data_IF_810047501064
#
_entry.id   IF_810047501064
#
_cell.length_a   1.000
_cell.length_b   1.000
_cell.length_c   1.000
_cell.angle_alpha   90.00
_cell.angle_beta   90.00
_cell.angle_gamma   90.00
#
_symmetry.space_group_name_H-M   'P 1'
#
loop_
_entity.id
_entity.type
_entity.pdbx_description
1 polymer ?
#
# COMPACT_ATOMS: atom_id res chain seq x y z
N UNK A 1 16.67 4.36 -16.99
CA UNK A 1 17.14 3.84 -18.47
C UNK A 1 15.82 2.47 -18.53
N UNK A 2 15.24 2.69 -19.77
CA UNK A 2 14.03 2.02 -20.25
C UNK A 2 14.67 1.63 -21.56
N UNK A 3 14.80 0.32 -22.12
CA UNK A 3 15.49 -0.52 -22.92
C UNK A 3 14.36 -0.88 -23.82
N UNK A 4 12.99 -1.48 -22.93
CA UNK A 4 11.78 -2.46 -23.95
C UNK A 4 10.93 -1.31 -24.05
N UNK A 5 10.87 -0.36 -23.88
CA UNK A 5 9.79 0.74 -24.42
C UNK A 5 8.59 0.58 -23.70
N UNK A 6 8.62 0.06 -22.56
CA UNK A 6 7.38 0.04 -22.09
C UNK A 6 6.90 1.19 -21.11
N UNK A 7 8.12 2.44 -20.90
CA UNK A 7 7.90 3.55 -20.42
C UNK A 7 7.83 3.02 -18.78
N UNK A 8 8.54 2.28 -18.25
CA UNK A 8 9.15 2.01 -17.26
C UNK A 8 10.41 1.62 -17.06
N UNK A 9 11.34 2.04 -15.94
CA UNK A 9 12.55 1.99 -15.66
C UNK A 9 12.85 0.54 -15.74
N UNK A 10 13.80 0.01 -16.22
CA UNK A 10 14.78 -1.80 -16.15
C UNK A 10 15.16 -1.80 -14.99
N UNK A 11 15.32 -0.56 -14.15
CA UNK A 11 16.51 -0.99 -12.84
C UNK A 11 15.17 -1.82 -12.14
N UNK A 12 16.03 -3.08 -11.11
CA UNK A 12 14.79 -4.02 -10.30
C UNK A 12 15.64 -4.38 -8.82
N UNK A 13 15.54 -4.72 -7.80
CA UNK A 13 15.38 -5.17 -6.86
C UNK A 13 15.03 -6.83 -6.33
N UNK A 14 15.48 -7.56 -7.15
CA UNK A 14 14.31 -9.09 -6.60
C UNK A 14 15.12 -9.58 -5.38
N UNK A 15 14.27 -10.33 -4.51
CA UNK A 15 15.10 -10.98 -3.65
C UNK A 15 13.93 -11.72 -3.17
N UNK A 16 14.47 -12.97 -3.29
CA UNK A 16 14.03 -14.40 -3.25
C UNK A 16 14.70 -14.99 -2.13
N UNK A 17 15.40 -14.23 -1.23
CA UNK A 17 16.24 -14.91 -0.07
C UNK A 17 16.17 -14.25 1.05
N UNK A 18 16.53 -12.95 1.76
CA UNK A 18 16.41 -12.58 2.82
C UNK A 18 17.01 -10.97 2.44
N UNK A 19 15.85 -10.06 3.48
CA UNK A 19 16.35 -8.69 2.95
C UNK A 19 16.13 -7.96 4.39
N UNK A 20 16.85 -7.28 5.19
CA UNK A 20 16.93 -6.63 6.25
C UNK A 20 17.06 -4.90 5.57
N UNK A 21 16.35 -4.31 5.77
CA UNK A 21 16.51 -3.14 5.79
C UNK A 21 16.19 -2.15 7.16
N UNK A 22 16.93 -1.53 7.67
CA UNK A 22 17.14 -1.01 8.76
C UNK A 22 17.78 0.37 9.03
N UNK A 23 17.05 1.07 8.57
CA UNK A 23 16.85 2.55 8.92
C UNK A 23 16.69 3.20 9.95
N UNK A 24 16.90 4.71 10.46
CA UNK A 24 16.30 5.17 11.89
C UNK A 24 15.80 6.53 11.34
N UNK A 25 14.61 7.01 12.03
CA UNK A 25 14.12 8.22 11.58
C UNK A 25 14.85 9.58 11.41
N UNK A 26 15.99 9.52 11.85
CA UNK A 26 17.04 10.50 11.59
C UNK A 26 17.96 10.39 9.99
N UNK A 27 17.98 8.97 9.77
CA UNK A 27 18.73 8.54 8.34
C UNK A 27 17.84 6.96 8.09
N UNK A 28 17.18 7.18 7.10
CA UNK A 28 16.27 6.72 6.88
C UNK A 28 17.21 5.61 5.73
N UNK A 29 16.86 4.80 5.09
CA UNK A 29 17.16 4.22 3.72
C UNK A 29 16.55 4.60 2.54
N UNK A 30 17.21 5.34 1.55
CA UNK A 30 16.18 5.76 0.77
C UNK A 30 17.01 5.34 -0.84
N UNK A 31 15.43 4.59 -1.07
CA UNK A 31 15.86 3.67 -2.55
C UNK A 31 14.77 4.93 -3.47
N UNK A 32 15.59 5.64 -4.30
CA UNK A 32 15.21 6.47 -5.63
C UNK A 32 15.55 6.60 -6.81
N UNK A 33 15.21 7.69 -7.61
CA UNK A 33 15.75 7.60 -9.12
C UNK A 33 16.85 8.43 -9.09
N UNK A 34 18.23 8.02 -9.73
CA UNK A 34 19.12 8.97 -10.27
C UNK A 34 19.36 9.68 -11.01
N UNK A 35 18.20 10.21 -11.41
CA UNK A 35 17.82 11.46 -12.72
C UNK A 35 17.50 12.65 -12.18
N UNK A 36 17.70 13.67 -13.42
CA UNK A 36 18.37 15.22 -12.66
C UNK A 36 16.45 15.47 -11.73
N UNK A 37 15.45 14.65 -12.87
CA UNK A 37 13.96 15.44 -12.34
C UNK A 37 13.33 14.25 -12.43
N UNK A 38 13.10 13.23 -11.14
CA UNK A 38 12.96 12.29 -10.74
C UNK A 38 11.13 12.18 -11.71
N UNK A 39 10.72 10.89 -11.73
CA UNK A 39 9.54 10.55 -12.32
C UNK A 39 9.13 9.43 -12.00
N UNK A 40 8.08 8.94 -11.25
CA UNK A 40 7.29 7.82 -11.04
C UNK A 40 7.60 6.98 -12.37
N UNK A 41 8.35 5.60 -11.97
CA UNK A 41 7.94 4.58 -12.75
C UNK A 41 9.75 5.03 -13.55
N UNK A 42 10.46 5.47 -12.77
CA UNK A 42 11.98 5.65 -13.59
C UNK A 42 12.73 4.31 -13.35
N UNK A 43 12.30 3.48 -12.58
CA UNK A 43 12.62 2.06 -11.99
C UNK A 43 11.61 1.48 -11.57
N UNK A 44 11.76 0.23 -11.98
CA UNK A 44 10.34 -0.90 -11.70
C UNK A 44 10.54 -1.34 -10.25
N UNK A 45 11.02 -1.34 -9.65
CA UNK A 45 10.57 -2.83 -8.29
C UNK A 45 12.03 -2.77 -7.08
N UNK A 46 11.52 -2.56 -6.12
CA UNK A 46 12.06 -3.35 -5.11
C UNK A 46 10.79 -4.80 -4.80
N UNK A 47 11.52 -5.78 -5.39
CA UNK A 47 10.62 -6.70 -5.39
C UNK A 47 11.16 -8.15 -4.24
N UNK A 48 9.99 -8.71 -3.26
CA UNK A 48 10.19 -9.48 -2.85
C UNK A 48 9.30 -11.00 -3.38
N UNK A 49 10.19 -11.74 -3.58
CA UNK A 49 9.12 -12.96 -4.00
C UNK A 49 9.85 -14.53 -3.72
N UNK A 50 9.17 -14.80 -3.03
CA UNK A 50 9.25 -15.84 -2.40
C UNK A 50 10.85 -15.51 -1.30
N UNK A 51 11.17 -14.86 -0.68
CA UNK A 51 11.45 -14.11 0.09
C UNK A 51 11.42 -14.58 1.34
N UNK A 52 12.31 -15.53 1.94
CA UNK A 52 12.41 -16.50 3.20
C UNK A 52 11.55 -15.45 4.58
N UNK A 53 12.61 -14.39 4.94
CA UNK A 53 11.96 -13.14 5.50
C UNK A 53 12.44 -11.92 4.84
N UNK A 54 11.48 -11.02 5.14
CA UNK A 54 12.00 -9.37 5.11
C UNK A 54 11.43 -8.67 6.65
N UNK A 55 12.31 -8.00 6.64
CA UNK A 55 12.39 -6.57 7.82
C UNK A 55 13.01 -5.26 7.02
N UNK A 56 11.63 -4.30 6.84
CA UNK A 56 11.82 -3.25 6.19
C UNK A 56 11.55 -2.25 7.59
N UNK A 57 12.53 -1.38 7.95
CA UNK A 57 11.96 -0.12 9.04
C UNK A 57 12.44 0.81 8.16
N UNK A 58 11.84 1.79 8.45
CA UNK A 58 12.41 3.39 8.56
C UNK A 58 12.90 3.24 6.69
N UNK A 59 12.44 2.74 5.35
CA UNK A 59 13.06 2.94 4.63
C UNK A 59 11.99 4.05 3.93
N UNK A 60 12.30 4.94 3.24
CA UNK A 60 11.75 5.91 1.85
C UNK A 60 11.99 4.90 0.62
N UNK A 61 10.86 5.22 -0.33
CA UNK A 61 10.70 4.13 -1.56
C UNK A 61 10.15 5.43 -2.34
N UNK A 62 10.69 6.08 -3.66
CA UNK A 62 10.18 6.64 -4.56
C UNK A 62 10.86 6.74 -5.59
N UNK A 63 9.57 7.56 -6.63
CA UNK A 63 9.58 7.41 -7.89
C UNK A 63 9.67 5.89 -8.89
N UNK A 64 9.31 4.75 -7.90
CA UNK A 64 9.55 3.67 -8.74
C UNK A 64 8.35 3.28 -9.30
N UNK A 65 8.23 1.93 -10.38
CA UNK A 65 6.53 1.64 -10.46
C UNK A 65 5.80 1.35 -9.73
N UNK A 66 6.88 0.50 -8.60
CA UNK A 66 6.18 0.13 -7.43
C UNK A 66 7.48 0.29 -6.21
N UNK A 67 7.10 0.66 -5.45
CA UNK A 67 7.94 1.20 -4.47
C UNK A 67 8.16 0.19 -3.46
N UNK A 68 7.19 -0.62 -3.34
CA UNK A 68 7.35 -2.32 -2.98
C UNK A 68 6.48 -3.37 -3.34
N UNK A 69 6.79 -4.24 -3.97
CA UNK A 69 6.18 -5.28 -4.41
C UNK A 69 6.22 -6.61 -3.52
N UNK A 70 5.33 -7.13 -2.97
CA UNK A 70 5.39 -8.66 -2.07
C UNK A 70 4.59 -9.17 -2.74
N UNK A 71 4.86 -10.68 -2.80
CA UNK A 71 4.58 -11.95 -3.22
C UNK A 71 5.10 -13.18 -2.60
N UNK A 72 3.80 -14.11 -1.87
CA UNK A 72 4.69 -15.44 -1.68
C UNK A 72 5.49 -15.24 -0.12
N UNK A 73 5.55 -13.93 0.32
CA UNK A 73 6.70 -14.06 1.58
C UNK A 73 5.96 -13.70 2.97
N UNK A 74 6.66 -13.80 3.85
CA UNK A 74 6.61 -13.37 5.11
C UNK A 74 7.43 -12.08 5.10
N UNK A 75 6.49 -10.84 5.40
CA UNK A 75 7.18 -9.27 5.60
C UNK A 75 6.67 -8.81 6.68
N UNK A 76 7.70 -8.12 7.40
CA UNK A 76 7.14 -6.53 7.95
C UNK A 76 7.51 -5.80 7.77
N UNK A 77 7.09 -4.35 7.61
CA UNK A 77 7.07 -2.92 6.94
C UNK A 77 6.88 -2.05 7.94
N UNK A 78 7.70 -1.56 7.96
CA UNK A 78 7.26 -0.57 9.55
C UNK A 78 7.95 0.64 9.49
N UNK A 79 7.46 2.26 9.68
CA UNK A 79 7.66 2.93 10.02
C UNK A 79 8.24 3.73 8.72
N UNK A 80 7.62 3.33 7.62
CA UNK A 80 8.55 3.92 6.32
C UNK A 80 7.55 4.44 5.46
N UNK A 81 7.93 5.27 4.74
CA UNK A 81 7.58 5.74 3.58
C UNK A 81 7.29 5.48 2.45
N UNK A 82 6.32 5.46 1.36
CA UNK A 82 5.96 5.33 0.33
C UNK A 82 5.57 6.37 -0.50
N UNK A 83 6.27 7.11 -1.50
CA UNK A 83 6.08 8.29 -2.25
C UNK A 83 6.53 8.41 -3.75
N UNK A 84 5.29 9.15 -4.47
CA UNK A 84 6.29 9.49 -5.74
C UNK A 84 5.82 8.12 -7.02
N UNK A 85 5.66 7.10 -6.11
CA UNK A 85 5.39 5.87 -7.43
C UNK A 85 4.05 6.03 -8.02
N UNK A 86 4.22 5.05 -8.94
CA UNK A 86 2.81 4.29 -9.65
C UNK A 86 1.83 3.27 -8.39
N UNK A 87 3.20 2.99 -7.94
CA UNK A 87 2.40 2.02 -6.85
C UNK A 87 3.18 2.46 -5.64
N UNK A 88 2.40 3.02 -4.60
CA UNK A 88 3.12 2.61 -3.06
C UNK A 88 3.32 0.93 -2.58
N UNK A 89 2.65 1.05 -2.06
CA UNK A 89 2.78 -0.92 -1.79
C UNK A 89 1.86 -1.82 -2.52
N UNK A 90 2.38 -2.58 -3.19
CA UNK A 90 2.07 -3.86 -3.88
C UNK A 90 2.20 -5.15 -3.18
N UNK A 91 0.75 -5.85 -3.16
CA UNK A 91 1.32 -7.18 -2.47
C UNK A 91 0.12 -8.14 -2.81
N UNK A 92 0.35 -9.65 -3.39
CA UNK A 92 -0.16 -10.38 -3.42
C UNK A 92 0.37 -11.93 -2.82
N UNK A 93 -1.27 -12.61 -2.18
CA UNK A 93 -0.56 -13.70 -1.46
C UNK A 93 0.54 -14.11 -0.76
N UNK A 94 0.22 -13.28 0.46
CA UNK A 94 1.35 -12.67 1.51
C UNK A 94 0.87 -13.47 2.93
N UNK A 95 1.92 -13.27 3.50
CA UNK A 95 1.99 -12.94 4.95
C UNK A 95 2.57 -11.79 5.69
N UNK A 96 1.42 -10.51 5.50
CA UNK A 96 2.23 -9.20 5.26
C UNK A 96 1.88 -8.47 6.59
N UNK A 97 2.70 -7.99 7.50
CA UNK A 97 2.64 -6.68 8.31
C UNK A 97 3.26 -5.31 7.24
N UNK A 98 1.96 -4.56 7.63
CA UNK A 98 2.71 -3.27 7.14
C UNK A 98 1.89 -2.42 7.86
N UNK A 99 2.41 -1.82 9.25
CA UNK A 99 2.36 -1.04 9.77
C UNK A 99 3.40 0.72 10.59
N UNK A 100 2.51 1.91 10.90
CA UNK A 100 3.14 3.06 11.18
C UNK A 100 4.22 3.66 9.89
N UNK A 101 3.35 3.46 8.39
CA UNK A 101 3.85 3.97 7.14
C UNK A 101 3.22 5.14 7.08
N UNK A 102 4.23 6.00 5.96
CA UNK A 102 3.31 6.84 5.06
C UNK A 102 3.20 6.69 3.75
N UNK A 103 1.59 6.34 3.58
CA UNK A 103 2.13 6.20 2.17
C UNK A 103 0.89 6.97 0.73
N UNK A 104 1.78 8.06 0.35
CA UNK A 104 1.35 9.58 -0.27
C UNK A 104 1.48 9.73 -1.61
N UNK A 105 0.81 10.48 -2.28
CA UNK A 105 1.32 11.23 -3.63
C UNK A 105 2.03 9.68 -4.41
N UNK A 106 1.07 8.61 -4.50
CA UNK A 106 1.16 8.02 -5.53
C UNK A 106 0.12 7.77 -6.74
N UNK A 107 0.59 7.35 -7.38
CA UNK A 107 -0.88 6.82 -8.25
C UNK A 107 -2.20 5.98 -7.82
N UNK A 108 -1.45 4.67 -6.83
CA UNK A 108 -2.30 3.94 -6.19
C UNK A 108 -1.22 3.73 -4.79
N UNK A 109 -2.12 4.10 -3.48
CA UNK A 109 -1.50 3.93 -2.34
C UNK A 109 -0.73 2.42 -2.04
N UNK A 110 -2.36 1.28 -1.73
CA UNK A 110 -2.24 0.21 -1.46
C UNK A 110 -2.80 -0.55 -2.38
N UNK A 111 -2.00 -1.58 -3.59
CA UNK A 111 -2.70 -2.07 -4.32
C UNK A 111 -1.78 -3.61 -4.21
N UNK A 112 -3.53 -4.69 -4.43
CA UNK A 112 -3.47 -5.47 -3.93
C UNK A 112 -4.35 -6.57 -4.81
N UNK A 113 -4.20 -7.72 -4.60
CA UNK A 113 -4.56 -9.02 -5.25
C UNK A 113 -4.29 -10.10 -4.35
N UNK A 114 -5.66 -10.08 -3.33
CA UNK A 114 -5.57 -11.31 -2.38
C UNK A 114 -5.91 -12.79 -2.95
N UNK A 115 -4.95 -13.93 -2.92
CA UNK A 115 -5.62 -14.92 -3.46
C UNK A 115 -4.86 -15.63 -2.58
N UNK A 116 -5.89 -16.16 -1.21
CA UNK A 116 -4.93 -16.79 -0.38
C UNK A 116 -4.38 -16.21 0.88
N UNK A 117 -4.02 -14.98 0.98
CA UNK A 117 -2.81 -14.32 1.87
C UNK A 117 -3.89 -13.82 3.05
N UNK A 118 -2.65 -13.58 4.08
CA UNK A 118 -3.48 -12.80 5.66
C UNK A 118 -2.43 -11.63 6.02
N UNK A 119 -3.07 -10.62 5.13
CA UNK A 119 -1.99 -9.53 4.80
C UNK A 119 -2.68 -8.24 6.63
N UNK A 120 -2.07 -8.28 7.02
CA UNK A 120 -2.53 -6.89 8.31
C UNK A 120 -2.10 -5.69 8.10
N UNK A 121 -2.76 -4.72 7.93
CA UNK A 121 -2.32 -3.34 7.38
C UNK A 121 -3.29 -2.63 8.24
N UNK A 122 -2.32 -1.60 9.43
CA UNK A 122 -2.47 -0.74 10.15
C UNK A 122 -1.82 -0.02 10.30
N UNK A 123 -2.63 1.16 11.53
CA UNK A 123 -1.71 2.50 11.63
C UNK A 123 -0.55 2.61 10.62
N UNK A 124 -1.30 3.14 9.72
CA UNK A 124 -0.87 4.08 8.34
C UNK A 124 -1.46 4.98 8.01
N UNK A 125 -0.98 6.41 7.56
CA UNK A 125 -1.27 7.12 7.27
C UNK A 125 -1.37 6.59 5.26
N UNK A 126 -2.64 6.94 4.65
CA UNK A 126 -2.81 6.27 3.54
C UNK A 126 -3.82 7.19 2.78
N UNK A 127 -2.44 8.51 2.02
CA UNK A 127 -3.11 10.30 1.98
C UNK A 127 -2.45 10.64 0.12
N UNK A 128 -3.43 11.70 -0.06
CA UNK A 128 -2.85 12.37 -1.11
C UNK A 128 -2.09 11.58 -2.91
N UNK A 129 -2.81 10.18 -2.71
CA UNK A 129 -2.71 9.09 -3.77
C UNK A 129 -3.86 9.22 -4.53
N UNK A 130 -3.64 9.03 -5.79
CA UNK A 130 -5.02 9.60 -6.63
C UNK A 130 -6.16 8.30 -6.43
N UNK A 131 -5.48 6.87 -6.18
CA UNK A 131 -6.56 5.78 -5.41
C UNK A 131 -5.59 5.76 -3.86
N UNK A 132 -6.52 5.49 -3.15
CA UNK A 132 -5.90 5.17 -1.59
C UNK A 132 -5.41 3.55 -1.85
N UNK A 133 -6.52 2.57 -1.70
CA UNK A 133 -7.00 1.62 -1.54
C UNK A 133 -7.49 0.89 -3.25
N UNK A 134 -6.28 0.31 -3.77
CA UNK A 134 -6.94 -0.51 -5.31
C UNK A 134 -7.13 -2.05 -4.70
N UNK A 135 -7.83 -2.60 -4.60
CA UNK A 135 -8.42 -3.97 -4.50
C UNK A 135 -8.81 -4.50 -6.01
N UNK A 136 -7.89 -4.78 -6.28
CA UNK A 136 -7.79 -5.13 -8.18
C UNK A 136 -8.63 -6.51 -8.42
N UNK A 137 -8.61 -8.10 -7.98
CA UNK A 137 -9.53 -8.87 -8.07
C UNK A 137 -9.40 -9.63 -7.08
N UNK A 138 -10.50 -10.80 -7.11
CA UNK A 138 -10.14 -12.28 -6.20
C UNK A 138 -9.42 -11.65 -5.02
N UNK A 139 -10.18 -11.01 -4.74
CA UNK A 139 -10.35 -10.42 -2.64
C UNK A 139 -11.40 -11.51 -2.39
N UNK A 140 -11.17 -12.01 -1.38
CA UNK A 140 -12.29 -13.08 -1.14
C UNK A 140 -12.40 -12.51 0.87
N UNK A 141 -11.70 -10.83 1.22
CA UNK A 141 -12.30 -10.33 2.45
C UNK A 141 -11.11 -10.58 3.59
N UNK A 142 -10.07 -10.93 3.48
CA UNK A 142 -9.44 -11.85 3.92
C UNK A 142 -8.04 -10.87 4.91
N UNK A 143 -7.73 -10.16 4.30
CA UNK A 143 -6.96 -8.96 4.39
C UNK A 143 -7.62 -8.19 5.49
N UNK A 144 -6.67 -7.58 6.45
CA UNK A 144 -7.04 -6.78 7.88
C UNK A 144 -6.82 -5.53 7.47
N UNK A 145 -7.18 -4.91 6.92
CA UNK A 145 -6.88 -3.22 6.99
C UNK A 145 -7.82 -2.32 7.75
N UNK A 146 -7.29 -2.37 8.84
CA UNK A 146 -7.89 -1.48 9.82
C UNK A 146 -6.90 -0.53 10.74
N UNK A 147 -7.87 -0.03 11.52
CA UNK A 147 -6.75 1.66 12.30
C UNK A 147 -6.03 2.79 11.22
N UNK A 148 -5.99 2.56 10.43
CA UNK A 148 -5.88 3.62 9.35
C UNK A 148 -6.11 4.36 9.11
N UNK A 149 -5.49 6.16 8.77
CA UNK A 149 -5.75 6.81 8.35
C UNK A 149 -6.35 6.80 6.90
N UNK A 150 -7.49 6.79 5.99
CA UNK A 150 -7.43 6.72 4.76
C UNK A 150 -8.28 8.18 4.14
N UNK A 151 -7.48 8.83 3.82
CA UNK A 151 -8.06 10.10 4.02
C UNK A 151 -7.65 11.04 2.40
N UNK A 152 -8.21 12.04 2.11
CA UNK A 152 -7.85 13.00 0.64
C UNK A 152 -7.45 12.31 -0.45
N UNK A 153 -7.83 11.25 -0.55
CA UNK A 153 -6.89 10.25 -1.85
C UNK A 153 -7.67 11.15 -3.00
N UNK A 154 -7.35 11.56 -4.37
CA UNK A 154 -7.61 12.23 -5.43
C UNK A 154 -9.10 12.27 -6.01
N UNK A 155 -8.87 10.75 -6.24
CA UNK A 155 -10.36 9.73 -7.12
C UNK A 155 -11.05 9.11 -6.23
N UNK A 156 -10.49 8.15 -5.68
CA UNK A 156 -10.94 7.27 -4.68
C UNK A 156 -10.32 6.66 -2.96
N UNK A 157 -11.11 6.91 -2.20
CA UNK A 157 -10.00 6.61 -0.72
C UNK A 157 -10.20 4.67 -1.35
N UNK A 158 -10.94 4.07 -1.79
CA UNK A 158 -10.80 2.96 -2.40
C UNK A 158 -12.03 2.56 -3.49
N UNK A 159 -11.10 1.80 -4.40
CA UNK A 159 -11.31 1.26 -5.74
C UNK A 159 -11.70 -0.63 -6.08
N UNK A 160 -12.68 -0.94 -6.09
CA UNK A 160 -12.32 -2.45 -7.30
C UNK A 160 -12.05 -2.14 -8.14
N UNK A 161 -11.11 -3.36 -8.86
CA UNK A 161 -11.28 -3.43 -10.35
C UNK A 161 -11.85 -4.32 -11.05
N UNK A 162 -12.61 -4.01 -12.26
CA UNK A 162 -13.14 -4.45 -13.14
C UNK A 162 -13.84 -5.97 -12.97
N UNK A 163 -12.90 -7.07 -12.23
CA UNK A 163 -12.62 -8.59 -12.33
C UNK A 163 -13.30 -8.59 -10.32
N UNK A 164 -13.37 -7.96 -9.47
CA UNK A 164 -13.51 -7.68 -8.28
C UNK A 164 -14.95 -8.34 -8.07
N UNK A 165 -15.63 -8.69 -7.81
CA UNK A 165 -17.03 -9.38 -7.70
C UNK A 165 -17.49 -9.37 -6.16
N UNK A 166 -16.21 -9.97 -5.20
CA UNK A 166 -16.50 -10.01 -3.87
C UNK A 166 -16.85 -8.85 -3.20
N UNK A 167 -17.66 -8.65 -1.73
CA UNK A 167 -17.40 -7.89 -1.06
C UNK A 167 -16.14 -7.14 -0.41
N UNK A 168 -15.60 -6.11 0.24
CA UNK A 168 -14.72 -5.89 0.83
C UNK A 168 -14.82 -5.28 2.00
N UNK A 169 -14.47 -5.28 3.23
CA UNK A 169 -14.82 -4.72 4.78
C UNK A 169 -13.54 -4.24 5.26
N UNK A 170 -13.59 -2.84 5.26
CA UNK A 170 -12.37 -1.73 5.87
C UNK A 170 -13.06 -1.48 7.08
N UNK A 171 -12.83 -2.40 8.00
CA UNK A 171 -13.56 -2.01 9.45
C UNK A 171 -12.36 -0.99 10.58
N UNK A 172 -13.14 -0.10 10.88
CA UNK A 172 -12.28 0.56 12.17
C UNK A 172 -10.74 1.44 11.56
N UNK A 173 -11.11 1.75 10.45
CA UNK A 173 -10.67 3.17 9.86
C UNK A 173 -11.08 4.51 9.95
N UNK A 174 -10.03 5.42 10.32
CA UNK A 174 -10.49 6.82 9.75
C UNK A 174 -10.77 7.42 8.57
N UNK A 175 -11.91 8.24 8.02
CA UNK A 175 -12.03 8.49 6.86
C UNK A 175 -12.22 9.89 6.50
N UNK A 176 -12.10 10.56 7.15
CA UNK A 176 -11.98 12.11 7.62
C UNK A 176 -13.51 12.40 8.11
N UNK A 177 -14.43 11.47 8.25
CA UNK A 177 -15.81 11.67 8.76
C UNK A 177 -16.11 10.16 9.54
N UNK A 178 -17.02 10.54 10.41
CA UNK A 178 -18.15 8.93 10.54
C UNK A 178 -19.01 9.16 9.56
N UNK A 179 -19.39 9.85 8.96
CA UNK A 179 -20.93 9.85 8.24
C UNK A 179 -20.39 8.92 7.00
N UNK A 180 -21.41 7.55 7.40
CA UNK A 180 -21.24 6.46 6.39
C UNK A 180 -21.87 6.71 5.12
N UNK A 181 -22.21 8.03 4.10
CA UNK A 181 -22.82 7.96 3.38
C UNK A 181 -21.23 8.94 2.60
N UNK A 182 -20.95 9.75 3.19
CA UNK A 182 -19.81 10.93 2.51
C UNK A 182 -18.67 9.90 2.94
N UNK A 183 -18.76 8.96 3.49
CA UNK A 183 -17.45 7.41 3.13
C UNK A 183 -17.92 6.79 1.85
N UNK A 184 -19.02 6.30 2.12
CA UNK A 184 -19.58 5.71 0.51
C UNK A 184 -18.98 6.19 -0.48
N UNK A 185 -19.25 7.98 -0.86
CA UNK A 185 -19.27 8.59 -1.69
C UNK A 185 -17.92 8.89 -2.42
N UNK A 186 -16.47 7.89 -1.28
CA UNK A 186 -15.33 8.18 -1.78
C UNK A 186 -14.82 6.51 -2.31
N UNK A 187 -15.59 5.50 -2.35
CA UNK A 187 -15.86 4.31 -3.05
C UNK A 187 -15.86 3.76 -4.52
N UNK A 188 -15.13 3.00 -5.39
CA UNK A 188 -15.82 3.16 -6.36
C UNK A 188 -16.07 1.15 -6.19
N UNK A 189 -17.27 1.37 -6.23
CA UNK A 189 -17.56 -0.56 -5.33
C UNK A 189 -19.30 -0.64 -6.91
N UNK A 190 -19.64 -1.59 -5.88
CA UNK A 190 -21.04 -2.11 -6.67
C UNK A 190 -22.06 -0.32 -6.58
N UNK A 191 -22.00 0.68 -6.44
CA UNK A 191 -22.67 1.17 -6.19
C UNK A 191 -22.79 2.17 -7.72
N UNK A 192 -21.50 2.28 -8.09
CA UNK A 192 -21.08 2.31 -9.39
C UNK A 192 -20.90 1.77 -10.11
N UNK A 193 -20.53 0.60 -10.40
CA UNK A 193 -20.73 -0.87 -11.42
C UNK A 193 -21.63 -1.96 -10.73
N UNK A 194 -22.60 -2.76 -11.28
CA UNK A 194 -23.35 -3.72 -10.18
C UNK A 194 -22.48 -4.90 -10.52
N UNK A 195 -21.49 -5.37 -11.27
CA UNK A 195 -20.53 -6.51 -11.42
C UNK A 195 -19.83 -6.34 -10.44
N UNK A 196 -19.76 -5.20 -9.74
CA UNK A 196 -18.82 -5.40 -8.83
C UNK A 196 -19.09 -5.85 -6.94
N UNK A 197 -18.01 -6.25 -6.18
CA UNK A 197 -18.46 -6.21 -4.72
C UNK A 197 -18.67 -4.73 -4.39
N UNK A 198 -19.50 -4.83 -3.13
CA UNK A 198 -19.54 -3.68 -2.33
C UNK A 198 -18.26 -3.44 -1.31
N UNK A 199 -18.03 -2.34 -1.24
CA UNK A 199 -17.03 -1.48 -0.46
C UNK A 199 -18.22 -1.30 1.20
N UNK A 200 -17.49 -1.67 2.37
CA UNK A 200 -17.88 -1.43 3.22
C UNK A 200 -17.32 -1.06 4.66
N UNK A 201 -17.01 0.33 4.58
CA UNK A 201 -16.29 0.61 6.57
C UNK A 201 -17.22 0.77 7.86
N UNK A 202 -17.59 -0.63 8.54
CA UNK A 202 -18.23 -0.64 9.61
C UNK A 202 -17.15 -0.08 10.52
N UNK A 203 -17.87 0.69 11.63
CA UNK A 203 -17.38 1.14 12.91
C UNK A 203 -16.29 2.54 12.46
N UNK A 204 -16.14 3.07 11.35
CA UNK A 204 -15.02 4.13 11.24
C UNK A 204 -15.50 4.64 12.53
N UNK A 205 -13.58 5.07 12.38
CA UNK A 205 -13.26 5.94 13.46
C UNK A 205 -13.81 7.28 14.10
N UNK A 206 -13.75 7.55 15.02
CA UNK A 206 -13.74 9.40 15.60
C UNK A 206 -13.68 10.11 15.45
N UNK A 207 -12.07 9.80 15.54
CA UNK A 207 -10.63 10.52 15.11
C UNK A 207 -9.72 10.07 14.34
N UNK A 208 -8.63 10.85 13.73
CA UNK A 208 -7.65 9.91 13.05
C UNK A 208 -7.10 9.02 13.89
N UNK A 209 -5.99 8.00 13.26
CA UNK A 209 -5.19 7.36 14.34
C UNK A 209 -3.97 7.98 14.74
N UNK A 210 -3.49 8.11 15.94
CA UNK A 210 -2.55 8.50 16.02
C UNK A 210 -1.20 7.19 15.49
N UNK A 211 -1.03 7.98 14.62
CA UNK A 211 0.74 7.02 13.46
C UNK A 211 1.84 6.92 14.63
N UNK A 212 1.70 6.59 15.78
CA UNK A 212 3.03 6.27 16.77
C UNK A 212 4.06 5.29 15.90
N UNK A 213 5.46 5.36 15.97
CA UNK A 213 6.72 4.24 15.48
C UNK A 213 6.73 3.36 16.31
N UNK A 214 6.85 2.34 15.93
CA UNK A 214 7.02 1.19 15.97
C UNK A 214 8.38 1.09 17.84
N UNK A 215 7.90 1.24 19.22
CA UNK A 215 8.77 1.33 19.70
C UNK A 215 10.21 0.43 19.82
N UNK A 216 11.54 0.96 19.01
CA UNK A 216 12.66 -0.49 19.03
C UNK A 216 12.51 -0.73 20.00
N UNK A 217 12.29 -2.19 19.74
CA UNK A 217 12.89 -3.15 20.65
C UNK A 217 14.13 -3.40 20.79
N UNK A 218 14.54 -2.95 21.80
CA UNK A 218 15.84 -3.05 21.87
C UNK A 218 16.90 -4.73 21.62
N UNK A 219 17.81 -4.82 20.98
CA UNK A 219 18.40 -6.15 20.22
C UNK A 219 18.11 -7.49 21.16
#
# INVERSE_FOLDING_TARGET
IDRDGDSIGDGEILVEGRLFIEGTEDRPVVMTSAAAEPQPADWKYLYLDFAREARIENLVSEYAFSGIQVHFCKARIADSVFRHNVDGVRFSTVNLELSGSRIHDNRHGLRYEERRGDAFIHHNEIRDNDIGIFVVTRSDDRSRIEYNNIVDNRRYNVKLGIDQSGDVTLPRNWWGTTNLERIEETFFDRRFDRNLGRVTAPQPLGQPVIIERAEGGEA
#
